data_IF_760464091906
#
_entry.id   IF_760464091906
#
_cell.length_a   1.000
_cell.length_b   1.000
_cell.length_c   1.000
_cell.angle_alpha   90.00
_cell.angle_beta   90.00
_cell.angle_gamma   90.00
#
_symmetry.space_group_name_H-M   'P 1'
#
loop_
_entity.id
_entity.type
_entity.pdbx_description
1 polymer ?
#
# COMPACT_ATOMS: atom_id res chain seq x y z
N UNK A 1 18.94 -11.07 59.35
CA UNK A 1 19.47 -11.18 57.80
C UNK A 1 18.25 -12.31 57.05
N UNK A 2 16.87 -12.02 56.70
CA UNK A 2 16.12 -13.21 56.78
C UNK A 2 14.63 -12.44 56.34
N UNK A 3 14.59 -11.47 56.38
CA UNK A 3 13.34 -10.29 55.92
C UNK A 3 13.26 -9.54 54.51
N UNK A 4 14.61 -9.47 54.29
CA UNK A 4 15.63 -8.53 52.89
C UNK A 4 14.99 -9.63 51.93
N UNK A 5 15.21 -10.80 51.75
CA UNK A 5 15.14 -11.82 50.60
C UNK A 5 13.51 -11.96 50.38
N UNK A 6 12.72 -12.03 51.38
CA UNK A 6 11.48 -12.26 50.95
C UNK A 6 10.51 -10.68 50.11
N UNK A 7 11.41 -9.87 50.09
CA UNK A 7 10.70 -8.57 49.72
C UNK A 7 10.98 -8.74 48.12
N UNK A 8 12.04 -9.10 48.00
CA UNK A 8 12.39 -9.28 46.65
C UNK A 8 12.56 -9.89 45.06
N UNK A 9 11.31 -11.34 45.68
CA UNK A 9 10.58 -12.36 45.15
C UNK A 9 9.34 -11.24 44.57
N UNK A 10 9.00 -10.58 45.65
CA UNK A 10 7.19 -10.12 45.22
C UNK A 10 7.54 -8.96 43.87
N UNK A 11 9.24 -8.84 43.69
CA UNK A 11 8.83 -7.37 42.52
C UNK A 11 9.07 -8.11 41.37
N UNK A 12 9.51 -9.56 41.02
CA UNK A 12 9.78 -9.93 39.97
C UNK A 12 8.54 -11.02 39.31
N UNK A 13 7.17 -11.46 39.85
CA UNK A 13 6.28 -11.72 39.87
C UNK A 13 5.09 -10.38 39.20
N UNK A 14 5.28 -9.35 38.61
CA UNK A 14 4.52 -8.51 37.70
C UNK A 14 4.28 -8.77 36.35
N UNK A 15 4.83 -9.67 36.02
CA UNK A 15 4.96 -9.71 34.32
C UNK A 15 4.84 -10.77 32.97
N UNK A 16 3.17 -11.71 33.89
CA UNK A 16 2.92 -12.41 32.84
C UNK A 16 1.55 -12.83 33.56
N UNK A 17 0.56 -11.95 32.81
CA UNK A 17 -0.75 -12.26 32.34
C UNK A 17 -1.58 -11.15 31.27
N UNK A 18 -1.01 -10.90 30.79
CA UNK A 18 -1.90 -10.11 29.30
C UNK A 18 -2.96 -11.59 29.06
N UNK A 19 -4.16 -11.38 29.23
CA UNK A 19 -5.01 -12.57 29.04
C UNK A 19 -4.89 -12.91 27.09
N UNK A 20 -4.87 -13.53 26.49
CA UNK A 20 -4.54 -13.66 25.51
C UNK A 20 -6.00 -14.08 24.54
N UNK A 21 -6.57 -12.67 24.67
CA UNK A 21 -8.24 -12.94 24.13
C UNK A 21 -7.56 -11.94 22.45
N UNK A 22 -6.88 -13.07 21.73
CA UNK A 22 -7.10 -12.21 20.62
C UNK A 22 -8.78 -12.51 20.43
N UNK A 23 -8.94 -10.87 20.11
CA UNK A 23 -10.59 -10.65 19.54
C UNK A 23 -10.70 -11.31 18.00
N UNK A 24 -11.27 -11.82 17.72
CA UNK A 24 -11.82 -12.21 16.61
C UNK A 24 -11.03 -11.22 15.39
N UNK A 25 -10.24 -11.44 14.54
CA UNK A 25 -9.93 -10.15 13.65
C UNK A 25 -11.34 -9.65 13.28
N UNK A 26 -11.50 -7.96 13.07
CA UNK A 26 -12.49 -7.37 12.57
C UNK A 26 -12.77 -8.30 11.57
N UNK A 27 -14.58 -7.91 11.23
CA UNK A 27 -15.06 -8.05 9.31
C UNK A 27 -14.32 -6.72 9.14
N UNK A 28 -13.88 -7.13 7.56
CA UNK A 28 -13.17 -6.46 6.92
C UNK A 28 -14.07 -4.90 6.20
N UNK A 29 -13.66 -4.04 6.67
CA UNK A 29 -14.19 -2.33 6.18
C UNK A 29 -15.08 -2.68 5.18
N UNK A 30 -16.13 -2.24 4.88
CA UNK A 30 -16.69 -2.28 3.36
C UNK A 30 -15.77 -1.65 2.60
N UNK A 31 -15.21 -1.84 0.82
CA UNK A 31 -14.75 -1.06 0.29
C UNK A 31 -15.54 0.17 -0.45
N UNK A 32 -15.18 1.24 -0.26
CA UNK A 32 -16.39 1.88 -0.91
C UNK A 32 -16.14 2.63 -2.27
N UNK A 33 -14.79 2.97 -2.41
CA UNK A 33 -14.43 3.68 -3.79
C UNK A 33 -13.38 2.90 -4.20
N UNK A 34 -13.59 1.45 -4.69
CA UNK A 34 -13.24 0.51 -5.11
C UNK A 34 -12.75 1.06 -6.62
N UNK A 35 -11.52 0.89 -7.53
CA UNK A 35 -11.40 1.59 -8.81
C UNK A 35 -11.84 0.54 -9.69
N UNK A 36 -12.97 0.72 -11.03
CA UNK A 36 -12.77 -0.04 -11.38
C UNK A 36 -11.82 -0.79 -12.08
N UNK A 37 -12.60 -1.89 -13.03
CA UNK A 37 -11.61 -2.70 -13.61
C UNK A 37 -11.49 -1.64 -14.95
N UNK A 38 -9.75 -1.89 -15.24
CA UNK A 38 -9.26 -1.21 -16.51
C UNK A 38 -8.44 -0.04 -16.48
N UNK A 39 -8.70 0.25 -14.91
CA UNK A 39 -8.01 1.59 -14.22
C UNK A 39 -6.94 1.00 -13.75
N UNK A 40 -6.67 0.13 -13.34
CA UNK A 40 -5.44 -0.48 -12.62
C UNK A 40 -4.72 -1.61 -13.37
N UNK A 41 -5.03 -1.60 -14.90
CA UNK A 41 -4.11 -2.56 -15.17
C UNK A 41 -2.87 -2.02 -15.80
N UNK A 42 -1.95 -3.25 -15.64
CA UNK A 42 -0.24 -2.70 -16.12
C UNK A 42 -0.41 -2.58 -17.18
N UNK A 43 0.24 -1.84 -18.05
CA UNK A 43 0.33 -1.72 -19.54
C UNK A 43 2.03 -2.38 -19.43
N UNK A 44 2.72 -3.42 -20.15
CA UNK A 44 3.73 -3.80 -20.29
C UNK A 44 4.56 -2.65 -20.50
N UNK A 45 5.86 -2.49 -19.60
CA UNK A 45 7.22 -1.75 -19.85
C UNK A 45 8.17 -1.89 -21.40
N UNK A 46 8.34 -1.00 -22.06
CA UNK A 46 8.76 -1.02 -22.81
C UNK A 46 10.20 -1.66 -22.62
N UNK A 47 10.77 -3.13 -23.88
CA UNK A 47 11.60 -3.92 -23.62
C UNK A 47 12.90 -3.16 -23.42
N UNK A 48 14.07 -3.27 -22.68
CA UNK A 48 15.45 -2.69 -22.49
C UNK A 48 16.33 -3.25 -23.19
N UNK A 49 16.92 -3.27 -24.00
CA UNK A 49 18.02 -3.49 -25.21
C UNK A 49 18.86 -4.01 -24.26
N UNK A 50 19.43 -5.51 -24.96
CA UNK A 50 20.60 -6.05 -24.32
C UNK A 50 22.04 -6.11 -25.22
N UNK A 51 22.71 -6.59 -24.86
CA UNK A 51 24.83 -6.70 -25.89
C UNK A 51 24.65 -5.38 -25.96
N UNK A 52 25.46 -5.72 -26.85
CA UNK A 52 25.54 -4.30 -27.37
C UNK A 52 24.85 -3.53 -28.43
N UNK A 53 24.54 -2.64 -28.20
CA UNK A 53 23.51 -1.90 -29.19
C UNK A 53 24.31 -0.64 -29.70
N UNK A 54 23.61 -0.25 -30.84
CA UNK A 54 23.95 1.68 -31.42
C UNK A 54 23.29 2.02 -30.40
N UNK A 55 23.54 3.76 -30.66
CA UNK A 55 23.18 4.33 -29.77
C UNK A 55 21.79 5.69 -29.98
N UNK A 56 21.54 4.52 -31.59
CA UNK A 56 20.26 4.78 -31.99
C UNK A 56 18.68 4.13 -31.33
N UNK A 57 19.36 2.70 -30.85
CA UNK A 57 18.38 1.64 -30.26
C UNK A 57 18.14 2.39 -28.79
N UNK A 58 19.52 2.55 -27.84
CA UNK A 58 19.28 3.80 -26.91
C UNK A 58 18.29 4.29 -26.81
N UNK A 59 18.51 5.70 -27.53
CA UNK A 59 17.45 7.05 -27.99
C UNK A 59 16.06 6.27 -28.04
N UNK A 60 15.87 5.09 -28.69
CA UNK A 60 14.16 4.78 -29.13
C UNK A 60 14.08 4.13 -27.76
N UNK A 61 14.86 3.71 -27.17
CA UNK A 61 14.28 2.99 -26.09
C UNK A 61 13.83 4.06 -25.04
N UNK A 62 14.48 4.84 -24.71
CA UNK A 62 14.58 5.77 -24.03
C UNK A 62 13.31 7.02 -23.89
N UNK A 63 13.54 7.00 -25.39
CA UNK A 63 11.52 7.65 -26.12
C UNK A 63 10.40 7.00 -25.50
N UNK A 64 10.49 5.72 -25.63
CA UNK A 64 9.39 5.02 -25.53
C UNK A 64 9.06 4.74 -23.79
N UNK A 65 10.31 4.39 -23.23
CA UNK A 65 10.30 4.38 -21.91
C UNK A 65 9.78 5.85 -20.98
N UNK A 66 9.80 6.86 -21.48
CA UNK A 66 9.28 8.37 -21.06
C UNK A 66 7.81 8.44 -21.68
N UNK A 67 7.70 7.79 -23.03
CA UNK A 67 5.98 8.19 -22.94
C UNK A 67 5.49 6.88 -22.16
N UNK A 68 5.87 5.79 -21.88
CA UNK A 68 5.35 4.84 -20.84
C UNK A 68 5.15 5.26 -19.39
N UNK A 69 5.97 5.97 -19.29
CA UNK A 69 5.92 6.63 -17.77
C UNK A 69 5.06 7.81 -17.74
N UNK A 70 4.96 8.67 -18.70
CA UNK A 70 3.82 9.32 -18.84
C UNK A 70 2.95 8.72 -18.93
N UNK A 71 2.40 7.95 -19.24
CA UNK A 71 1.16 7.16 -19.44
C UNK A 71 0.85 6.75 -18.36
N UNK A 72 1.76 6.12 -17.70
CA UNK A 72 1.60 5.26 -16.03
C UNK A 72 1.30 6.76 -15.51
N UNK A 73 1.36 7.99 -15.60
CA UNK A 73 1.23 8.61 -14.23
C UNK A 73 0.01 9.68 -14.84
N UNK A 74 -0.39 9.65 -16.42
CA UNK A 74 -1.94 10.28 -16.41
C UNK A 74 -2.68 8.97 -16.18
N UNK A 75 -2.61 7.36 -15.74
CA UNK A 75 -3.35 7.09 -15.09
C UNK A 75 -3.68 6.86 -14.05
N UNK A 76 -2.70 7.00 -12.68
CA UNK A 76 -2.50 7.74 -11.60
C UNK A 76 -3.69 8.53 -11.34
N UNK A 77 -3.34 9.95 -12.39
CA UNK A 77 -4.23 10.87 -11.67
C UNK A 77 -5.85 10.78 -12.17
N UNK A 78 -5.87 9.96 -13.08
CA UNK A 78 -7.18 9.16 -13.66
C UNK A 78 -7.92 8.56 -12.31
N UNK A 79 -7.54 7.61 -11.59
CA UNK A 79 -7.09 7.00 -10.66
C UNK A 79 -7.69 7.91 -8.90
N UNK A 80 -6.82 8.74 -9.05
CA UNK A 80 -6.73 10.17 -7.97
C UNK A 80 -8.39 10.54 -7.78
N UNK A 81 -8.85 11.11 -9.46
CA UNK A 81 -9.60 11.75 -9.54
C UNK A 81 -11.03 10.87 -9.51
N UNK A 82 -10.87 9.60 -9.72
CA UNK A 82 -12.32 8.68 -9.59
C UNK A 82 -12.21 8.87 -8.49
N UNK A 83 -11.40 8.59 -7.29
CA UNK A 83 -11.72 8.01 -6.18
C UNK A 83 -12.46 9.56 -4.95
N UNK A 84 -11.52 10.45 -5.52
CA UNK A 84 -11.85 12.11 -5.01
C UNK A 84 -13.89 12.13 -5.23
N UNK A 85 -14.05 11.97 -6.69
CA UNK A 85 -15.28 11.92 -6.88
C UNK A 85 -16.55 10.85 -6.00
N UNK A 86 -16.04 9.71 -6.17
CA UNK A 86 -16.65 8.75 -5.33
C UNK A 86 -16.97 9.62 -3.88
N UNK A 87 -15.73 9.61 -3.16
CA UNK A 87 -15.97 10.11 -1.56
C UNK A 87 -16.45 11.15 -1.79
N UNK A 88 -16.99 12.12 -2.73
CA UNK A 88 -17.31 13.21 -2.53
C UNK A 88 -19.24 12.99 -2.61
N UNK A 89 -19.15 11.83 -3.33
CA UNK A 89 -20.76 11.36 -3.68
C UNK A 89 -20.90 10.88 -2.36
N UNK A 90 -20.40 9.77 -1.64
CA UNK A 90 -20.86 9.08 -0.74
C UNK A 90 -20.92 9.91 0.69
N UNK A 91 -20.12 10.80 0.61
CA UNK A 91 -20.38 12.33 1.78
C UNK A 91 -21.59 12.90 1.41
N UNK A 92 -22.29 13.07 0.62
CA UNK A 92 -23.18 13.76 0.31
C UNK A 92 -24.21 12.81 0.58
N UNK A 93 -24.41 11.67 0.14
CA UNK A 93 -25.30 10.54 0.51
C UNK A 93 -25.63 10.48 2.12
N UNK A 94 -24.83 10.54 2.81
CA UNK A 94 -25.10 10.50 4.11
C UNK A 94 -25.49 11.17 5.19
N UNK A 95 -25.33 12.87 4.36
CA UNK A 95 -26.03 13.94 5.02
C UNK A 95 -27.68 14.04 4.65
#
# INVERSE_FOLDING_TARGET
MRFATAMMLALLAGCESVPDQSAPPPDAAPVVCALPAGMTERQAEPVRPTGDYPQSVAAQYLTSLHQWGAEGWRRLDRADNYSRACEARHEQARD
#
